data_IF_645226276982
#
_entry.id   IF_645226276982
#
_cell.length_a   1.000
_cell.length_b   1.000
_cell.length_c   1.000
_cell.angle_alpha   90.00
_cell.angle_beta   90.00
_cell.angle_gamma   90.00
#
_symmetry.space_group_name_H-M   'P 1'
#
loop_
_entity.id
_entity.type
_entity.pdbx_description
1 polymer ?
#
# COMPACT_ATOMS: atom_id res chain seq x y z
N UNK A 1 -1.73 21.79 -4.55
CA UNK A 1 -1.00 20.75 -3.39
C UNK A 1 -1.21 18.83 -3.90
N UNK A 2 -0.31 18.60 -4.56
CA UNK A 2 -0.55 16.84 -4.27
C UNK A 2 0.58 16.61 -3.61
N UNK A 3 -0.01 15.16 -2.92
CA UNK A 3 0.71 14.85 -1.84
C UNK A 3 0.82 13.16 -1.79
N UNK A 4 1.71 12.45 -1.32
CA UNK A 4 1.37 11.30 -1.66
C UNK A 4 1.15 10.41 0.40
N UNK A 5 0.53 9.60 0.53
CA UNK A 5 0.36 8.43 1.28
C UNK A 5 1.74 7.99 1.91
N UNK A 6 3.01 8.07 1.70
CA UNK A 6 4.41 8.06 1.86
C UNK A 6 4.46 8.81 2.47
N UNK A 7 4.13 10.21 2.41
CA UNK A 7 4.61 11.21 3.02
C UNK A 7 4.07 11.37 4.62
N UNK A 8 4.95 11.67 5.20
CA UNK A 8 4.85 11.73 7.03
C UNK A 8 3.92 12.20 6.94
N UNK A 9 3.67 13.68 6.62
CA UNK A 9 2.65 14.41 7.19
C UNK A 9 1.23 14.37 6.73
N UNK A 10 1.27 13.51 5.67
CA UNK A 10 -0.05 12.89 4.61
C UNK A 10 -0.91 12.13 5.76
N UNK A 11 -0.31 11.84 7.07
CA UNK A 11 -1.33 11.26 7.83
C UNK A 11 -1.51 11.78 9.44
N UNK A 12 -0.53 13.23 9.53
CA UNK A 12 -0.91 14.63 10.09
C UNK A 12 -2.13 14.79 11.11
N UNK A 13 -2.51 14.53 12.30
CA UNK A 13 -3.24 14.75 13.18
C UNK A 13 -3.06 15.44 14.42
N UNK A 14 -4.65 16.02 14.45
CA UNK A 14 -4.18 16.21 15.93
C UNK A 14 -3.33 15.75 16.98
N UNK A 15 -2.04 15.82 17.08
CA UNK A 15 -0.92 14.82 18.70
C UNK A 15 0.26 14.29 17.46
N UNK A 16 -0.33 14.78 16.13
CA UNK A 16 1.20 14.16 15.34
C UNK A 16 0.75 12.86 14.02
N UNK A 17 1.48 12.64 13.27
CA UNK A 17 1.32 11.66 12.28
C UNK A 17 0.85 10.22 12.79
N UNK A 18 0.23 9.68 12.04
CA UNK A 18 -0.50 8.22 12.78
C UNK A 18 0.58 7.40 12.03
N UNK A 19 1.01 7.31 10.48
CA UNK A 19 2.09 6.22 10.09
C UNK A 19 3.72 7.14 10.45
N UNK A 20 3.75 6.90 11.48
CA UNK A 20 5.44 7.69 11.60
C UNK A 20 6.14 6.55 10.52
N UNK A 21 5.88 5.12 10.62
CA UNK A 21 7.11 4.28 10.59
C UNK A 21 7.04 3.74 8.90
N UNK A 22 7.95 3.86 8.21
CA UNK A 22 7.75 3.15 6.68
C UNK A 22 7.49 2.15 6.79
N UNK A 23 7.40 0.94 7.13
CA UNK A 23 6.47 -0.08 7.06
C UNK A 23 4.46 0.09 7.34
N UNK A 24 4.42 0.97 7.93
CA UNK A 24 2.98 1.65 8.66
C UNK A 24 1.98 2.29 7.26
N UNK A 25 3.06 3.14 6.59
CA UNK A 25 3.12 3.96 5.30
C UNK A 25 3.08 2.61 4.31
N UNK A 26 3.78 2.02 3.98
CA UNK A 26 3.97 1.22 3.39
C UNK A 26 2.83 -0.35 3.32
N UNK A 27 2.17 -0.53 4.15
CA UNK A 27 0.93 -1.61 4.68
C UNK A 27 -0.25 -0.30 4.30
N UNK A 28 -0.19 0.93 4.38
CA UNK A 28 -1.15 1.23 4.01
C UNK A 28 -1.81 1.69 2.34
N UNK A 29 -0.45 1.65 2.00
CA UNK A 29 -0.36 2.02 0.64
C UNK A 29 -0.89 0.80 -0.23
N UNK A 30 -0.08 -0.81 0.22
CA UNK A 30 -0.83 -1.86 -0.51
C UNK A 30 -2.12 -1.92 0.39
N UNK A 31 -2.93 -2.32 1.25
CA UNK A 31 -3.87 -2.53 2.03
C UNK A 31 -5.42 -1.05 1.16
N UNK A 32 -4.81 -0.38 0.98
CA UNK A 32 -5.76 0.68 0.27
C UNK A 32 -5.85 0.47 -1.36
N UNK A 33 -4.74 -0.12 -1.73
CA UNK A 33 -5.27 -0.23 -3.24
C UNK A 33 -5.68 -1.56 -3.24
N UNK A 34 -5.46 -2.87 -2.67
CA UNK A 34 -5.32 -3.98 -3.49
C UNK A 34 -7.14 -5.09 -2.16
N UNK A 35 -7.32 -3.84 -1.39
CA UNK A 35 -8.16 -4.81 -0.24
C UNK A 35 -8.75 -3.25 0.05
N UNK A 36 -9.04 -2.21 0.67
CA UNK A 36 -9.92 -1.31 0.95
C UNK A 36 -10.98 -0.66 0.16
N UNK A 37 -10.75 -0.49 -1.04
CA UNK A 37 -10.98 -0.16 -2.29
C UNK A 37 -12.68 -1.48 -2.39
N UNK A 38 -11.72 -3.17 -1.78
CA UNK A 38 -13.16 -3.79 -2.25
C UNK A 38 -14.24 -3.96 -1.44
N UNK A 39 -13.68 -3.38 -0.08
CA UNK A 39 -14.57 -3.05 0.99
C UNK A 39 -15.78 -1.56 0.89
N UNK A 40 -15.04 -0.32 0.28
CA UNK A 40 -15.85 0.76 0.00
C UNK A 40 -16.22 0.62 -1.21
N UNK A 41 -15.71 0.21 -2.36
CA UNK A 41 -16.39 0.78 -3.78
C UNK A 41 -16.60 -0.67 -4.86
N UNK A 42 -16.54 -2.18 -4.26
CA UNK A 42 -16.66 -3.46 -4.42
C UNK A 42 -16.12 -3.72 -5.61
N UNK A 43 -14.42 -3.20 -5.91
CA UNK A 43 -13.86 -2.83 -6.88
C UNK A 43 -12.88 -3.12 -6.73
N UNK A 44 -11.96 -2.75 -7.71
CA UNK A 44 -10.16 -3.53 -7.39
C UNK A 44 -9.41 -1.86 -7.13
N UNK A 45 -8.95 -0.78 -6.27
CA UNK A 45 -8.19 0.10 -6.34
C UNK A 45 -7.12 0.00 -7.58
N UNK A 46 -6.27 -1.20 -8.39
CA UNK A 46 -5.58 -1.61 -9.01
C UNK A 46 -6.13 -1.87 -10.04
N UNK A 47 -5.84 -1.08 -11.22
CA UNK A 47 -6.12 -0.94 -13.15
C UNK A 47 -5.23 -1.67 -13.34
N UNK A 48 -4.00 -2.07 -12.74
CA UNK A 48 -2.88 -2.50 -13.87
C UNK A 48 -2.09 -1.79 -14.58
N UNK A 49 -2.13 -0.57 -14.32
CA UNK A 49 -1.39 1.11 -14.98
C UNK A 49 -0.31 0.81 -14.59
N UNK A 50 0.45 0.14 -13.71
CA UNK A 50 1.92 -0.20 -13.54
C UNK A 50 2.73 1.20 -13.34
N UNK A 51 2.02 2.07 -13.15
CA UNK A 51 3.00 3.45 -13.00
C UNK A 51 3.56 3.29 -11.44
N UNK A 52 3.14 2.58 -10.58
CA UNK A 52 3.55 2.50 -9.16
C UNK A 52 4.67 1.64 -8.84
N UNK A 53 4.93 0.75 -10.42
CA UNK A 53 6.13 0.14 -10.44
C UNK A 53 7.31 0.89 -11.15
N UNK A 54 6.50 1.34 -12.11
CA UNK A 54 8.01 2.37 -13.43
C UNK A 54 8.40 3.79 -12.85
N UNK A 55 7.64 4.21 -11.90
CA UNK A 55 7.83 5.31 -11.16
C UNK A 55 7.98 5.31 -9.80
N UNK A 56 8.38 3.90 -9.17
CA UNK A 56 9.00 3.80 -7.74
C UNK A 56 10.71 4.36 -7.80
N UNK A 57 10.95 5.52 -6.44
CA UNK A 57 12.00 6.15 -6.56
C UNK A 57 13.40 4.64 -5.87
N UNK A 58 12.86 3.75 -5.39
CA UNK A 58 13.27 2.84 -4.47
C UNK A 58 13.05 1.63 -4.85
N UNK A 59 12.28 1.52 -6.41
CA UNK A 59 12.52 -0.33 -6.72
C UNK A 59 11.61 -0.96 -6.63
N UNK A 60 10.15 -0.92 -5.75
CA UNK A 60 9.09 -1.81 -5.12
C UNK A 60 8.36 -2.00 -6.52
N UNK A 61 8.46 -3.64 -6.57
CA UNK A 61 7.20 -4.07 -7.67
C UNK A 61 6.34 -4.40 -6.56
N UNK A 62 5.16 -3.89 -6.73
CA UNK A 62 3.83 -4.29 -6.16
C UNK A 62 3.06 -5.54 -6.31
N UNK A 63 3.37 -6.36 -7.31
CA UNK A 63 3.15 -7.28 -7.65
C UNK A 63 4.12 -8.63 -7.24
N UNK A 64 5.13 -8.58 -6.69
CA UNK A 64 6.28 -9.08 -5.98
C UNK A 64 6.11 -9.22 -4.41
N UNK A 65 5.36 -7.81 -3.68
CA UNK A 65 5.30 -7.78 -2.62
C UNK A 65 3.74 -8.92 -2.39
N UNK A 66 3.08 -8.53 -2.96
CA UNK A 66 1.21 -9.05 -3.03
C UNK A 66 1.90 -10.38 -3.02
N UNK A 67 2.28 -11.40 -3.85
CA UNK A 67 2.53 -12.66 -4.17
C UNK A 67 3.38 -12.86 -2.85
N UNK A 68 4.23 -12.37 -2.40
CA UNK A 68 4.74 -13.07 -1.01
C UNK A 68 3.85 -12.46 0.32
N UNK A 69 2.76 -11.84 0.29
CA UNK A 69 1.99 -11.98 1.03
C UNK A 69 0.74 -13.35 0.62
N UNK A 70 0.44 -13.77 -0.51
CA UNK A 70 0.05 -15.00 -0.77
C UNK A 70 0.68 -16.17 -0.42
N UNK A 71 1.96 -16.79 -0.66
CA UNK A 71 2.49 -17.55 -0.21
C UNK A 71 2.83 -17.50 1.19
N UNK A 72 3.15 -16.42 2.37
CA UNK A 72 2.89 -16.37 3.55
C UNK A 72 1.88 -16.80 4.00
N UNK A 73 0.45 -16.83 3.59
CA UNK A 73 -0.74 -17.31 4.08
C UNK A 73 -0.88 -18.60 3.59
N UNK A 74 -0.66 -18.68 2.46
CA UNK A 74 -0.35 -20.57 1.74
C UNK A 74 0.54 -21.19 2.61
N UNK A 75 1.76 -20.81 3.51
CA UNK A 75 2.98 -21.55 4.08
C UNK A 75 2.05 -21.20 5.70
N UNK A 76 0.91 -20.44 6.20
CA UNK A 76 0.60 -20.63 7.40
C UNK A 76 -0.47 -21.31 7.61
N UNK A 77 -1.14 -21.81 6.26
CA UNK A 77 -2.25 -22.72 6.14
C UNK A 77 -1.84 -23.90 6.17
N UNK A 78 -0.85 -24.58 6.02
CA UNK A 78 -0.12 -25.75 5.53
C UNK A 78 0.56 -26.53 7.41
#
# INVERSE_FOLDING_TARGET
>A
QWDSCFSVDFSYIHGGSIRREGYSRYRQWMTHKLAHWHDQFDSSGCVGCGRCVTWCPVGIDITEEARAIQDSENEAST
#
